data_IF_196872401962
#
_entry.id   IF_196872401962
#
_cell.length_a   1.000
_cell.length_b   1.000
_cell.length_c   1.000
_cell.angle_alpha   90.00
_cell.angle_beta   90.00
_cell.angle_gamma   90.00
#
_symmetry.space_group_name_H-M   'P 1'
#
loop_
_entity.id
_entity.type
_entity.pdbx_description
1 polymer ?
#
# COMPACT_ATOMS: atom_id res chain seq x y z
N UNK A 1 0.43 -3.63 4.47
CA UNK A 1 0.83 -4.69 4.37
C UNK A 1 0.22 -5.46 5.89
N UNK A 2 0.60 -4.10 7.24
CA UNK A 2 0.21 -4.99 8.33
C UNK A 2 -1.10 -5.05 8.73
N UNK A 3 -2.04 -4.07 8.32
CA UNK A 3 -3.55 -4.61 8.82
C UNK A 3 -4.33 -5.61 7.59
N UNK A 4 -3.30 -5.66 6.63
CA UNK A 4 -3.87 -6.93 5.76
C UNK A 4 -3.40 -8.18 6.38
N UNK A 5 -2.28 -8.09 7.10
CA UNK A 5 -1.80 -9.60 7.88
C UNK A 5 -2.93 -10.19 8.56
N UNK A 6 -3.35 -8.87 9.53
CA UNK A 6 -4.73 -9.37 10.59
C UNK A 6 -6.23 -9.43 9.71
N UNK A 7 -6.66 -8.57 8.82
CA UNK A 7 -7.86 -8.61 8.56
C UNK A 7 -7.95 -9.42 7.42
N UNK A 8 -6.89 -9.92 6.33
CA UNK A 8 -7.09 -11.27 5.26
C UNK A 8 -6.38 -12.49 6.13
N UNK A 9 -5.93 -12.32 7.28
CA UNK A 9 -5.43 -13.84 7.95
C UNK A 9 -6.43 -15.37 6.94
N UNK A 10 -7.72 -15.32 7.75
CA UNK A 10 -8.59 -16.25 7.42
C UNK A 10 -8.71 -16.47 5.92
N UNK A 11 -8.83 -15.48 4.88
CA UNK A 11 -9.06 -15.69 3.57
C UNK A 11 -7.48 -16.20 3.04
N UNK A 12 -6.41 -15.98 3.65
CA UNK A 12 -4.98 -16.72 3.32
C UNK A 12 -5.22 -18.03 3.67
N UNK A 13 -5.19 -18.15 4.49
CA UNK A 13 -5.17 -19.68 5.67
C UNK A 13 -6.23 -20.50 4.47
N UNK A 14 -7.61 -20.38 4.06
CA UNK A 14 -8.23 -21.12 3.18
C UNK A 14 -7.86 -21.22 2.10
N UNK A 15 -6.94 -20.46 1.54
CA UNK A 15 -5.87 -20.47 -0.08
C UNK A 15 -4.77 -20.53 -0.35
N UNK A 16 -4.47 -20.71 0.74
CA UNK A 16 -2.55 -21.06 0.84
C UNK A 16 -2.28 -21.47 -0.69
N UNK A 17 -2.94 -22.47 -1.27
CA UNK A 17 -2.53 -23.17 -2.09
C UNK A 17 -2.12 -22.34 -3.44
N UNK A 18 -2.72 -21.51 -3.49
CA UNK A 18 -2.67 -20.37 -4.67
C UNK A 18 -1.11 -19.07 -4.21
N UNK A 19 -0.84 -19.58 -3.41
CA UNK A 19 0.67 -18.66 -3.12
C UNK A 19 2.27 -19.58 -2.97
N UNK A 20 2.80 -19.29 -3.26
CA UNK A 20 4.04 -20.14 -3.11
C UNK A 20 4.05 -21.21 -1.42
N UNK A 21 5.13 -22.38 -1.89
CA UNK A 21 5.09 -22.53 -0.78
C UNK A 21 5.77 -21.98 0.08
N UNK A 22 5.76 -22.15 1.72
CA UNK A 22 6.48 -20.96 2.89
C UNK A 22 7.68 -21.40 2.71
N UNK A 23 8.40 -21.98 2.86
CA UNK A 23 9.88 -21.90 2.86
C UNK A 23 10.41 -21.56 1.52
N UNK A 24 9.52 -21.32 0.36
CA UNK A 24 10.22 -20.25 -0.53
C UNK A 24 9.69 -19.15 -0.79
N UNK A 25 8.52 -18.63 0.10
CA UNK A 25 8.26 -17.24 0.83
C UNK A 25 9.18 -16.64 1.88
N UNK A 26 9.56 -17.72 3.09
CA UNK A 26 10.63 -17.41 3.74
C UNK A 26 11.79 -16.86 3.03
N UNK A 27 12.11 -17.31 2.48
CA UNK A 27 13.56 -17.09 1.67
C UNK A 27 13.73 -16.01 0.86
N UNK A 28 12.49 -15.59 0.45
CA UNK A 28 11.98 -14.45 -0.81
C UNK A 28 11.36 -13.28 0.80
N UNK A 29 11.49 -13.38 1.13
CA UNK A 29 10.77 -12.26 2.07
C UNK A 29 11.71 -11.19 2.10
N UNK A 30 12.93 -10.60 2.01
CA UNK A 30 13.78 -10.08 2.08
C UNK A 30 13.56 -8.90 0.83
N UNK A 31 12.90 -9.63 -0.33
CA UNK A 31 12.47 -8.73 -1.40
C UNK A 31 11.16 -7.85 -0.97
N UNK A 32 10.31 -8.47 -0.17
CA UNK A 32 9.44 -7.29 0.15
C UNK A 32 9.68 -6.82 0.99
N UNK A 33 10.83 -6.64 1.96
CA UNK A 33 11.54 -5.75 2.55
C UNK A 33 12.06 -4.49 1.23
N UNK A 34 12.45 -4.64 0.68
CA UNK A 34 13.20 -3.59 -0.01
C UNK A 34 12.05 -3.34 -1.43
N UNK A 35 11.44 -3.78 -1.34
CA UNK A 35 9.99 -3.26 -1.85
C UNK A 35 9.20 -1.91 -0.69
N UNK A 36 9.16 -2.75 0.28
CA UNK A 36 8.58 -1.34 1.06
C UNK A 36 9.51 -0.29 1.07
N UNK A 37 10.44 -0.41 1.42
CA UNK A 37 11.67 0.99 1.48
C UNK A 37 11.82 1.61 0.34
N UNK A 38 11.70 1.23 -1.04
CA UNK A 38 11.80 1.81 -2.19
C UNK A 38 10.60 2.30 -2.17
N UNK A 39 9.41 1.81 -2.16
CA UNK A 39 7.70 2.63 -2.27
C UNK A 39 7.74 3.94 -0.96
N UNK A 40 8.02 3.53 0.30
CA UNK A 40 8.46 5.00 1.45
C UNK A 40 9.39 5.59 0.97
N UNK A 41 9.98 5.24 0.27
CA UNK A 41 10.93 6.30 -0.12
C UNK A 41 10.85 7.37 -1.41
N UNK A 42 9.76 6.96 -2.34
CA UNK A 42 9.65 7.20 -3.31
C UNK A 42 8.06 7.85 -3.58
N UNK A 43 7.04 7.34 -2.24
CA UNK A 43 6.13 8.09 -1.64
C UNK A 43 6.52 9.26 -1.07
N UNK A 44 7.43 9.14 0.26
CA UNK A 44 8.23 10.48 0.52
C UNK A 44 8.53 11.60 -0.32
N UNK A 45 9.43 11.49 -1.48
CA UNK A 45 9.75 11.99 -2.36
C UNK A 45 8.57 12.30 -3.03
N UNK A 46 7.35 11.69 -3.86
CA UNK A 46 6.27 12.41 -4.23
C UNK A 46 5.24 13.19 -3.69
N UNK A 47 5.86 13.15 -2.08
CA UNK A 47 4.68 14.11 -1.25
C UNK A 47 5.41 15.07 -1.20
N UNK A 48 6.71 15.30 -0.96
CA UNK A 48 7.67 16.25 -0.61
C UNK A 48 7.62 17.20 -1.93
N UNK A 49 7.50 16.69 -3.16
CA UNK A 49 7.73 17.69 -4.18
C UNK A 49 6.35 18.11 -4.74
N UNK A 50 4.81 17.88 -4.26
CA UNK A 50 3.84 18.14 -4.04
C UNK A 50 3.35 18.40 -2.96
N UNK A 51 4.21 19.06 -1.93
CA UNK A 51 3.54 19.59 -0.68
C UNK A 51 3.31 21.14 -0.91
N UNK A 52 2.28 21.51 -0.61
CA UNK A 52 1.63 22.86 -0.33
C UNK A 52 1.82 23.56 1.03
N UNK A 53 2.69 24.75 1.08
CA UNK A 53 2.55 24.90 2.65
C UNK A 53 1.53 25.64 2.91
N UNK A 54 0.44 26.18 2.13
CA UNK A 54 -0.61 26.82 2.26
C UNK A 54 -1.85 25.77 2.75
N UNK A 55 -1.97 24.91 2.68
CA UNK A 55 -2.45 23.41 2.71
C UNK A 55 -2.45 22.87 3.92
N UNK A 56 -3.93 22.24 4.60
CA UNK A 56 -3.09 21.07 5.79
C UNK A 56 -2.56 20.22 5.63
N UNK A 57 -1.98 20.05 6.79
CA UNK A 57 -1.16 18.45 6.44
C UNK A 57 -1.21 17.69 6.48
N UNK A 58 -2.51 17.60 7.55
CA UNK A 58 -3.25 16.10 7.42
C UNK A 58 -4.24 15.74 6.02
N UNK A 59 -4.64 17.03 5.55
CA UNK A 59 -5.86 16.89 4.69
C UNK A 59 -4.70 16.57 2.94
N UNK A 60 -3.47 17.11 2.71
CA UNK A 60 -2.22 17.08 1.95
C UNK A 60 -2.25 15.64 2.31
N UNK A 61 -1.85 14.61 3.32
CA UNK A 61 -1.37 13.83 3.50
C UNK A 61 -2.38 12.36 2.97
N UNK A 62 -3.71 12.85 3.57
CA UNK A 62 -4.73 12.13 3.22
C UNK A 62 -5.09 11.56 1.55
N UNK A 63 -4.75 13.12 1.17
CA UNK A 63 -5.26 13.01 -0.54
C UNK A 63 -4.07 12.30 -1.41
N UNK A 64 -2.92 12.83 -0.58
CA UNK A 64 -1.72 11.76 -1.68
C UNK A 64 -1.96 10.34 -0.79
N UNK A 65 -2.04 9.78 0.11
CA UNK A 65 -2.93 8.67 0.56
C UNK A 65 -3.98 8.00 -0.47
N UNK A 66 -4.61 8.35 -1.13
CA UNK A 66 -5.88 8.32 -1.69
C UNK A 66 -5.16 8.05 -3.60
N UNK A 67 -4.76 8.94 -3.74
CA UNK A 67 -3.91 8.78 -4.89
C UNK A 67 -3.44 7.74 -5.27
N UNK A 68 -2.17 7.61 -4.27
CA UNK A 68 -1.18 6.70 -4.10
C UNK A 68 -1.95 5.06 -4.35
N UNK A 69 -3.16 4.87 -3.06
CA UNK A 69 -4.00 3.74 -3.10
C UNK A 69 -4.53 3.31 -4.22
N UNK A 70 -5.00 4.34 -4.34
CA UNK A 70 -5.60 4.35 -6.32
C UNK A 70 -4.44 4.06 -7.14
N UNK A 71 -3.87 4.08 -7.33
CA UNK A 71 -2.22 3.97 -8.54
C UNK A 71 -1.93 2.52 -8.27
N UNK A 72 -1.96 2.09 -7.07
CA UNK A 72 -1.25 0.97 -6.21
C UNK A 72 -2.36 0.13 -6.52
N UNK A 73 -3.39 0.33 -5.91
CA UNK A 73 -4.09 -0.90 -5.47
C UNK A 73 -5.33 -1.17 -6.49
N UNK A 74 -5.76 0.28 -6.88
CA UNK A 74 -6.87 0.63 -7.61
C UNK A 74 -6.00 0.36 -9.48
N UNK A 75 -5.25 0.74 -9.54
CA UNK A 75 -4.65 0.38 -11.10
C UNK A 75 -3.89 -0.98 -10.86
N UNK A 76 -2.95 -1.31 -10.42
CA UNK A 76 -2.55 -2.78 -10.14
C UNK A 76 -3.64 -3.53 -10.24
N UNK A 77 -4.66 -3.93 -9.78
CA UNK A 77 -5.60 -4.85 -9.41
C UNK A 77 -6.62 -5.32 -10.43
N UNK A 78 -6.63 -4.01 -11.48
CA UNK A 78 -7.39 -3.60 -12.31
C UNK A 78 -6.43 -4.22 -13.28
N UNK A 79 -5.29 -4.10 -13.58
CA UNK A 79 -4.32 -4.66 -14.39
C UNK A 79 -3.93 -6.26 -13.95
N UNK A 80 -4.23 -6.59 -13.21
CA UNK A 80 -3.72 -8.09 -12.98
C UNK A 80 -4.72 -8.83 -12.87
N UNK A 81 -6.23 -8.77 -12.76
CA UNK A 81 -7.46 -9.40 -12.72
C UNK A 81 -7.71 -10.65 -13.85
N UNK A 82 -7.43 -9.55 -15.16
CA UNK A 82 -7.41 -10.73 -16.28
C UNK A 82 -6.17 -11.98 -16.35
N UNK A 83 -4.86 -12.05 -15.51
CA UNK A 83 -4.22 -13.28 -15.43
C UNK A 83 -3.51 -13.28 -14.25
N UNK A 84 -5.08 -13.03 -13.15
CA UNK A 84 -4.68 -13.83 -11.84
C UNK A 84 -5.66 -14.46 -11.92
N UNK A 85 -5.75 -15.70 -11.27
CA UNK A 85 -7.06 -16.72 -11.38
C UNK A 85 -7.19 -16.54 -9.92
N UNK A 86 -7.67 -15.38 -8.87
CA UNK A 86 -7.83 -14.92 -7.63
C UNK A 86 -9.22 -15.46 -7.81
N UNK A 87 -9.55 -15.83 -6.51
CA UNK A 87 -11.41 -15.82 -6.29
C UNK A 87 -11.80 -13.92 -5.92
N UNK A 88 -12.75 -13.80 -6.61
CA UNK A 88 -13.25 -11.78 -7.10
C UNK A 88 -12.79 -11.10 -5.60
N UNK A 89 -13.35 -12.03 -4.35
CA UNK A 89 -13.25 -11.49 -2.86
C UNK A 89 -11.52 -11.44 -2.61
N UNK A 90 -10.74 -11.74 -3.15
CA UNK A 90 -9.25 -11.56 -2.79
C UNK A 90 -8.82 -9.93 -3.73
N UNK A 91 -9.46 -9.79 -4.79
CA UNK A 91 -9.17 -8.29 -5.66
C UNK A 91 -10.22 -7.23 -4.38
N UNK A 92 -11.61 -7.57 -4.28
CA UNK A 92 -12.14 -6.63 -3.29
C UNK A 92 -11.37 -6.27 -2.10
N UNK A 93 -10.98 -7.00 -1.10
CA UNK A 93 -10.57 -7.42 -0.03
C UNK A 93 -9.32 -6.77 0.05
N UNK A 94 -8.17 -6.47 -1.10
CA UNK A 94 -7.12 -6.63 -1.04
C UNK A 94 -7.55 -4.91 -1.67
N UNK A 95 -7.95 -4.33 -2.31
CA UNK A 95 -8.33 -2.68 -2.77
C UNK A 95 -8.93 -2.30 -1.35
N UNK A 96 -10.07 -2.80 -0.70
CA UNK A 96 -10.32 -2.38 0.26
C UNK A 96 -9.88 -1.56 1.63
N UNK A 97 -8.88 -2.82 2.02
CA UNK A 97 -7.88 -2.90 3.13
C UNK A 97 -6.67 -2.05 2.81
N UNK A 98 -6.37 -2.17 1.37
CA UNK A 98 -5.18 -1.85 0.93
C UNK A 98 -5.36 0.24 0.69
N UNK A 99 -6.39 0.48 0.36
CA UNK A 99 -6.53 2.06 0.33
C UNK A 99 -6.82 2.16 1.89
N UNK A 100 -7.19 1.63 2.50
CA UNK A 100 -7.31 2.15 4.17
C UNK A 100 -5.66 2.31 4.65
N UNK A 101 -5.21 1.27 4.54
CA UNK A 101 -3.72 1.27 4.81
C UNK A 101 -3.09 2.66 4.41
N UNK A 102 -2.98 2.81 3.29
CA UNK A 102 -2.67 4.07 2.25
C UNK A 102 -2.97 5.53 2.43
N UNK A 103 -4.17 5.56 2.91
CA UNK A 103 -5.18 6.80 3.56
C UNK A 103 -3.90 6.66 4.94
N UNK A 104 -3.89 5.62 5.96
CA UNK A 104 -3.50 5.66 7.07
C UNK A 104 -2.13 6.24 6.99
N UNK A 105 -1.36 5.96 6.45
CA UNK A 105 0.40 5.75 5.83
C UNK A 105 0.19 7.32 5.28
N UNK A 106 -0.56 8.18 4.13
CA UNK A 106 -0.38 9.31 4.21
C UNK A 106 -0.81 10.45 5.05
N UNK A 107 -1.98 10.31 6.15
CA UNK A 107 -1.98 10.67 7.01
C UNK A 107 -0.54 11.20 8.17
N UNK A 108 -0.04 9.34 8.15
CA UNK A 108 1.44 9.38 9.11
C UNK A 108 2.47 10.45 8.32
N UNK A 109 2.29 10.48 6.89
CA UNK A 109 3.37 11.27 6.39
C UNK A 109 3.03 12.67 6.19
N UNK A 110 1.86 13.29 6.02
CA UNK A 110 1.62 14.26 6.25
C UNK A 110 1.51 15.16 7.43
N UNK A 111 1.43 14.48 8.65
CA UNK A 111 1.65 14.76 9.92
C UNK A 111 3.28 15.16 10.25
N UNK A 112 3.63 14.11 9.74
CA UNK A 112 5.45 14.27 10.09
C UNK A 112 6.43 15.02 9.48
N UNK A 113 5.52 15.25 7.62
CA UNK A 113 6.58 15.98 7.07
C UNK A 113 6.78 17.13 7.54
N UNK A 114 8.14 17.94 7.44
CA UNK A 114 8.51 19.16 8.01
C UNK A 114 9.23 19.95 6.82
N UNK A 115 8.67 20.70 6.09
CA UNK A 115 9.40 21.37 4.86
C UNK A 115 10.80 22.02 5.69
N UNK A 116 11.52 21.91 4.58
CA UNK A 116 12.34 22.87 5.16
C UNK A 116 12.04 24.21 4.82
N UNK A 117 12.72 25.35 5.80
CA UNK A 117 12.29 26.34 5.88
C UNK A 117 13.28 27.45 5.07
N UNK A 118 12.75 27.59 4.53
CA UNK A 118 13.38 28.70 3.72
C UNK A 118 14.09 30.08 3.70
#
# INVERSE_FOLDING_TARGET
MFFHGFCMKKLYAENMQLFRPMDQWIALRWWAYLGYLAFGALFTCIYGKGYDPSRGKAGQGIRYGILLGLLYWGANLLISAPYLLFPKRFFIDWFAIGMAEFVVLGFIVGMLYKPKTV
#
